data_IF_308052581317
#
_entry.id   IF_308052581317
#
_cell.length_a   1.000
_cell.length_b   1.000
_cell.length_c   1.000
_cell.angle_alpha   90.00
_cell.angle_beta   90.00
_cell.angle_gamma   90.00
#
_symmetry.space_group_name_H-M   'P 1'
#
loop_
_entity.id
_entity.type
_entity.pdbx_description
1 polymer ?
#
# COMPACT_ATOMS: atom_id res chain seq x y z
N UNK A 1 -0.56 17.07 -5.88
CA UNK A 1 -0.23 15.74 -5.08
C UNK A 1 -0.29 15.06 -6.91
N UNK A 2 0.77 13.97 -6.41
CA UNK A 2 1.28 13.16 -7.65
C UNK A 2 0.76 11.69 -6.60
N UNK A 3 -0.75 11.17 -6.69
CA UNK A 3 -0.77 10.18 -6.05
C UNK A 3 -0.36 8.70 -6.80
N UNK A 4 -0.17 7.68 -6.14
CA UNK A 4 0.10 6.75 -6.88
C UNK A 4 0.15 5.12 -6.21
N UNK A 5 -0.12 4.04 -6.26
CA UNK A 5 0.56 3.13 -5.03
C UNK A 5 1.86 2.05 -6.11
N UNK A 6 2.46 2.10 -4.51
CA UNK A 6 4.10 1.81 -4.40
C UNK A 6 4.04 0.99 -3.57
N UNK A 7 4.84 -0.36 -3.49
CA UNK A 7 4.96 -1.40 -2.91
C UNK A 7 6.10 -1.66 -2.63
N UNK A 8 6.65 -1.96 -1.69
CA UNK A 8 8.33 -2.10 -1.23
C UNK A 8 8.20 -3.18 -0.57
N UNK A 9 9.28 -4.13 -0.69
CA UNK A 9 9.77 -4.99 0.25
C UNK A 9 10.51 -4.64 1.59
N UNK A 10 10.48 -5.61 2.48
CA UNK A 10 11.15 -5.02 3.77
C UNK A 10 12.69 -4.54 3.39
N UNK A 11 12.84 -5.01 2.26
CA UNK A 11 14.85 -4.89 2.43
C UNK A 11 15.01 -3.77 1.57
N UNK A 12 13.54 -2.58 1.28
CA UNK A 12 13.61 -1.23 0.31
C UNK A 12 13.63 -1.63 -1.03
N UNK A 13 13.67 -2.90 -1.72
CA UNK A 13 13.56 -3.44 -2.46
C UNK A 13 11.87 -2.99 -3.60
N UNK A 14 12.14 -2.27 -4.56
CA UNK A 14 10.85 -1.55 -5.35
C UNK A 14 9.69 -2.84 -5.90
N UNK A 15 8.63 -3.74 -5.49
CA UNK A 15 8.27 -4.45 -6.01
C UNK A 15 7.19 -4.02 -7.28
N UNK A 16 6.41 -2.87 -7.27
CA UNK A 16 5.19 -2.20 -7.56
C UNK A 16 5.48 -1.14 -7.70
N UNK A 17 4.88 -0.55 -8.71
CA UNK A 17 4.95 1.02 -8.48
C UNK A 17 3.77 1.72 -9.68
N UNK A 18 2.72 1.71 -9.70
CA UNK A 18 1.53 2.69 -10.56
C UNK A 18 1.18 3.94 -10.01
N UNK A 19 2.19 5.13 -11.20
CA UNK A 19 1.55 6.68 -10.57
C UNK A 19 0.63 6.63 -11.38
N UNK A 20 -0.43 7.68 -10.74
CA UNK A 20 -1.30 8.54 -11.35
C UNK A 20 -0.91 8.91 -12.75
N UNK A 21 -1.69 9.09 -13.42
CA UNK A 21 -2.15 10.62 -14.57
C UNK A 21 -2.53 11.83 -13.71
N UNK A 22 -1.84 13.09 -13.80
CA UNK A 22 -2.88 14.00 -12.98
C UNK A 22 -3.96 14.15 -13.72
N UNK A 23 -5.27 14.01 -13.02
CA UNK A 23 -6.78 14.48 -13.45
C UNK A 23 -6.93 12.66 -13.07
N UNK A 24 -6.82 11.52 -13.59
CA UNK A 24 -7.37 10.49 -13.58
C UNK A 24 -7.56 10.15 -11.63
N UNK A 25 -8.24 9.79 -11.36
CA UNK A 25 -8.35 9.54 -9.94
C UNK A 25 -9.65 8.42 -9.78
N UNK A 26 -9.54 7.39 -9.67
CA UNK A 26 -9.83 5.93 -8.92
C UNK A 26 -8.84 4.71 -9.05
N UNK A 27 -8.79 5.16 -7.16
CA UNK A 27 -8.31 4.34 -6.12
C UNK A 27 -8.83 2.69 -6.34
N UNK A 28 -9.80 2.72 -6.59
CA UNK A 28 -10.65 1.22 -7.15
C UNK A 28 -9.44 0.85 -8.38
N UNK A 29 -9.73 1.43 -8.97
CA UNK A 29 -9.27 0.63 -10.70
C UNK A 29 -7.73 0.97 -10.12
N UNK A 30 -6.94 1.15 -9.21
CA UNK A 30 -5.42 1.10 -9.15
C UNK A 30 -5.21 0.33 -8.31
N UNK A 31 -5.44 -0.02 -7.36
CA UNK A 31 -5.45 -1.07 -6.27
C UNK A 31 -5.87 -2.43 -6.85
N UNK A 32 -6.90 -2.72 -7.91
CA UNK A 32 -7.55 -4.16 -8.73
C UNK A 32 -6.34 -5.04 -9.05
N UNK A 33 -5.44 -4.18 -10.14
CA UNK A 33 -4.42 -5.05 -10.82
C UNK A 33 -3.65 -5.81 -9.77
N UNK A 34 -3.37 -5.07 -8.69
CA UNK A 34 -2.44 -5.44 -7.18
C UNK A 34 -2.82 -6.65 -6.66
N UNK A 35 -4.56 -6.47 -6.43
CA UNK A 35 -5.34 -7.63 -5.92
C UNK A 35 -5.53 -8.73 -6.65
N UNK A 36 -5.35 -8.88 -7.45
CA UNK A 36 -5.25 -10.32 -8.66
C UNK A 36 -3.98 -10.52 -8.58
N UNK A 37 -2.82 -9.84 -8.22
CA UNK A 37 -1.20 -10.68 -8.43
C UNK A 37 -1.63 -11.45 -7.14
N UNK A 38 -2.09 -10.23 -6.13
CA UNK A 38 -1.75 -11.03 -4.50
C UNK A 38 -2.94 -12.11 -4.61
N UNK A 39 -3.98 -12.11 -5.49
CA UNK A 39 -4.91 -13.61 -5.07
C UNK A 39 -4.61 -14.52 -5.82
N UNK A 40 -3.81 -14.63 -6.65
CA UNK A 40 -2.96 -15.32 -7.59
C UNK A 40 -1.83 -16.22 -6.79
N UNK A 41 -2.42 -17.73 -6.52
CA UNK A 41 -1.04 -18.29 -5.64
C UNK A 41 0.32 -19.18 -6.52
N UNK A 42 -0.10 -18.71 -7.92
CA UNK A 42 1.52 -18.75 -8.60
C UNK A 42 2.15 -17.68 -8.52
N UNK A 43 1.52 -16.92 -7.76
CA UNK A 43 2.47 -14.84 -7.99
C UNK A 43 2.89 -15.14 -6.60
N UNK A 44 2.14 -14.93 -5.75
CA UNK A 44 1.95 -14.87 -4.21
C UNK A 44 1.91 -16.21 -3.33
N UNK A 45 3.32 -16.23 -2.97
CA UNK A 45 3.56 -17.55 -1.96
C UNK A 45 2.68 -17.35 -0.59
N UNK A 46 2.27 -18.41 -0.48
CA UNK A 46 1.36 -18.44 0.78
C UNK A 46 1.93 -18.33 2.06
N UNK A 47 1.06 -17.59 2.72
CA UNK A 47 1.95 -16.63 4.63
C UNK A 47 2.39 -15.74 4.12
N UNK A 48 2.38 -15.00 2.78
CA UNK A 48 3.09 -13.45 2.21
C UNK A 48 1.72 -12.86 2.00
N UNK A 49 2.25 -11.58 2.72
CA UNK A 49 1.64 -10.47 2.37
C UNK A 49 1.90 -8.83 2.25
N UNK A 50 0.65 -8.17 2.35
CA UNK A 50 1.36 -6.39 2.28
C UNK A 50 0.62 -6.01 3.28
N UNK A 51 1.70 -4.83 3.61
CA UNK A 51 0.79 -4.15 4.54
C UNK A 51 0.43 -2.74 4.17
N UNK A 52 -0.82 -1.97 4.18
CA UNK A 52 -1.09 -1.24 3.61
C UNK A 52 -1.88 -0.01 4.52
N UNK A 53 -2.14 1.17 3.95
CA UNK A 53 -2.92 1.81 4.53
C UNK A 53 -4.13 1.83 4.93
N UNK A 54 -5.46 2.06 5.77
CA UNK A 54 -6.56 1.99 6.26
C UNK A 54 -7.58 2.42 4.97
N UNK A 55 -7.75 3.19 4.57
CA UNK A 55 -8.09 4.01 2.84
C UNK A 55 -7.96 2.20 1.72
N UNK A 56 -7.04 1.85 1.63
CA UNK A 56 -6.57 0.82 0.39
C UNK A 56 -7.50 -0.25 0.44
N UNK A 57 -8.31 -0.37 -0.68
CA UNK A 57 -9.33 -1.33 -0.96
C UNK A 57 -9.22 -2.47 -0.90
N UNK A 58 -9.83 -3.10 0.24
CA UNK A 58 -9.66 -4.79 0.36
C UNK A 58 -10.35 -5.13 -0.03
N UNK A 59 -10.50 -6.20 -1.34
CA UNK A 59 -11.48 -7.28 -1.52
C UNK A 59 -11.37 -8.43 -1.01
N UNK A 60 -12.65 -9.15 -0.74
CA UNK A 60 -13.02 -10.28 -0.25
C UNK A 60 -11.97 -11.64 -0.63
N UNK A 61 -11.40 -11.59 -1.95
CA UNK A 61 -10.48 -12.63 -2.37
C UNK A 61 -8.48 -11.86 -1.83
N UNK A 62 -8.39 -11.09 -1.56
CA UNK A 62 -7.03 -10.45 -0.65
C UNK A 62 -7.54 -10.52 0.92
N UNK A 63 -8.37 -11.23 1.51
CA UNK A 63 -8.30 -11.54 3.06
C UNK A 63 -7.59 -12.40 3.71
N UNK A 64 -6.30 -11.38 4.59
CA UNK A 64 -4.97 -12.36 5.03
C UNK A 64 -4.10 -12.01 4.39
N UNK A 65 -4.52 -11.32 2.97
CA UNK A 65 -3.34 -11.09 1.98
C UNK A 65 -2.73 -9.66 2.05
N UNK A 66 -3.98 -8.42 2.44
CA UNK A 66 -3.86 -7.11 2.50
C UNK A 66 -4.27 -7.30 4.11
N UNK A 67 -3.10 -6.66 5.04
CA UNK A 67 -3.21 -6.37 6.24
C UNK A 67 -3.27 -4.78 6.51
N UNK A 68 -4.08 -4.05 7.09
CA UNK A 68 -4.11 -2.80 7.28
C UNK A 68 -4.41 -2.54 8.76
N UNK A 69 -3.91 -0.98 9.56
CA UNK A 69 -4.07 -0.91 10.79
C UNK A 69 -5.42 -0.82 11.01
N UNK A 70 -5.80 -0.97 12.27
CA UNK A 70 -7.32 -1.19 13.21
C UNK A 70 -7.84 0.04 12.75
N UNK A 71 -9.02 0.13 12.71
CA UNK A 71 -10.29 1.42 12.72
C UNK A 71 -10.72 1.91 13.44
N UNK A 72 -11.03 2.74 14.04
CA UNK A 72 -11.65 3.34 14.91
C UNK A 72 -13.07 2.43 15.84
N UNK A 73 -12.63 2.13 16.83
CA UNK A 73 -13.93 1.07 17.57
C UNK A 73 -13.29 -0.26 17.09
N UNK A 74 -12.32 -0.74 16.19
CA UNK A 74 -12.25 -2.37 16.10
C UNK A 74 -11.74 -2.95 17.48
N UNK A 75 -10.58 -2.17 18.20
CA UNK A 75 -10.44 -2.55 19.34
C UNK A 75 -11.21 -2.77 20.60
N UNK A 76 -11.94 -1.99 20.56
CA UNK A 76 -13.38 -1.86 21.67
C UNK A 76 -14.07 -3.33 21.18
N UNK A 77 -14.67 -3.37 20.21
CA UNK A 77 -15.08 -4.54 19.92
C UNK A 77 -14.79 -5.79 20.14
N UNK A 78 -13.59 -5.77 19.70
CA UNK A 78 -12.35 -6.84 20.05
C UNK A 78 -12.66 -8.15 21.88
N UNK A 79 -12.96 -9.00 21.50
CA UNK A 79 -12.75 -9.53 23.08
C UNK A 79 -11.08 -9.48 23.69
N UNK A 80 -11.50 -8.65 24.95
CA UNK A 80 -10.43 -8.62 25.52
C UNK A 80 -9.33 -9.55 25.64
N UNK A 81 -8.90 -10.42 25.80
CA UNK A 81 -7.59 -11.29 25.13
C UNK A 81 -7.11 -11.03 23.92
N UNK A 82 -7.77 -10.44 23.07
CA UNK A 82 -7.31 -10.61 21.68
C UNK A 82 -6.81 -8.90 21.59
N UNK A 83 -7.00 -7.90 22.58
CA UNK A 83 -6.61 -6.50 22.41
C UNK A 83 -5.28 -6.43 22.21
N UNK A 84 -4.31 -7.35 23.30
CA UNK A 84 -3.24 -6.58 23.16
C UNK A 84 -2.41 -7.34 21.75
N UNK A 85 -2.77 -8.38 20.90
CA UNK A 85 -2.56 -8.31 19.84
C UNK A 85 -2.89 -8.01 18.66
N UNK A 86 -4.02 -7.31 18.81
CA UNK A 86 -4.39 -6.41 17.85
C UNK A 86 -3.93 -5.46 17.86
N UNK A 87 -3.27 -4.68 18.98
CA UNK A 87 -2.81 -3.73 18.92
C UNK A 87 -1.02 -3.71 18.90
N UNK A 88 -0.98 -4.79 18.65
CA UNK A 88 0.45 -4.74 18.68
C UNK A 88 0.95 -4.89 17.05
N UNK A 89 -0.21 -5.55 16.48
CA UNK A 89 -0.47 -6.01 14.82
C UNK A 89 -0.68 -4.44 14.06
N UNK A 90 -1.36 -3.66 14.89
CA UNK A 90 -1.82 -2.48 14.00
C UNK A 90 -0.27 -1.66 14.34
N UNK A 91 0.19 -1.31 15.38
CA UNK A 91 1.51 -0.34 15.65
C UNK A 91 2.71 -1.03 14.24
N UNK A 92 2.92 -2.74 14.39
CA UNK A 92 3.55 -3.29 13.54
C UNK A 92 3.32 -2.50 12.25
N UNK A 93 2.07 -3.00 11.67
CA UNK A 93 1.48 -2.44 9.83
C UNK A 93 1.51 -0.91 9.93
N UNK A 94 1.54 -0.11 10.80
CA UNK A 94 1.94 1.43 10.96
C UNK A 94 3.25 1.62 10.89
N UNK A 95 4.28 0.61 11.71
CA UNK A 95 5.86 1.26 11.49
C UNK A 95 6.20 0.72 10.18
N UNK A 96 5.76 -0.25 9.55
CA UNK A 96 6.25 -0.66 8.13
C UNK A 96 5.66 0.48 7.10
N UNK A 97 4.53 0.84 6.87
CA UNK A 97 4.08 1.86 6.36
C UNK A 97 4.97 3.00 6.50
N UNK A 98 4.91 3.98 7.68
CA UNK A 98 6.12 4.60 7.80
C UNK A 98 7.41 4.81 7.34
N UNK A 99 8.13 3.59 7.11
CA UNK A 99 8.81 2.84 7.20
C UNK A 99 9.30 3.14 5.07
N UNK A 100 8.24 2.49 4.50
CA UNK A 100 8.34 2.83 3.31
C UNK A 100 8.02 4.53 2.63
N UNK A 101 6.72 5.13 3.35
CA UNK A 101 6.83 6.62 3.38
C UNK A 101 8.08 7.51 3.33
N UNK A 102 8.90 6.96 4.88
CA UNK A 102 10.00 7.86 4.37
C UNK A 102 11.25 7.13 3.38
N UNK A 103 11.40 6.50 2.74
CA UNK A 103 11.96 5.74 1.56
C UNK A 103 11.61 6.43 0.61
N UNK A 104 9.86 6.38 -0.16
CA UNK A 104 9.66 7.52 -0.98
C UNK A 104 9.19 8.52 -1.07
N UNK A 105 9.56 8.95 0.36
CA UNK A 105 9.79 10.55 0.28
C UNK A 105 10.75 11.22 -0.35
N UNK A 106 11.94 10.44 -0.50
CA UNK A 106 12.61 10.41 -1.33
C UNK A 106 12.69 10.65 -3.23
N UNK A 107 11.87 10.21 -3.28
CA UNK A 107 11.66 10.32 -5.00
C UNK A 107 11.40 11.59 -5.91
N UNK A 108 10.86 12.16 -5.42
CA UNK A 108 10.58 13.69 -5.58
C UNK A 108 11.61 14.58 -5.47
N UNK A 109 12.66 14.23 -4.74
CA UNK A 109 14.13 14.86 -5.09
C UNK A 109 14.88 13.80 -5.84
N UNK A 110 14.58 12.77 -6.09
CA UNK A 110 15.87 12.31 -7.12
C UNK A 110 15.74 12.78 -8.58
N UNK A 111 14.23 12.69 -9.09
CA UNK A 111 13.43 13.28 -10.27
C UNK A 111 14.25 15.12 -9.94
N UNK A 112 13.88 15.70 -9.63
CA UNK A 112 14.48 17.12 -8.95
C UNK A 112 15.80 17.28 -9.01
N UNK A 113 16.31 16.45 -8.75
CA UNK A 113 17.86 16.24 -8.69
C UNK A 113 18.93 16.33 -9.94
N UNK A 114 18.01 15.27 -10.68
CA UNK A 114 18.14 15.15 -12.12
C UNK A 114 17.93 15.52 -13.15
N UNK A 115 16.87 16.31 -12.70
CA UNK A 115 16.39 17.64 -14.11
C UNK A 115 15.26 17.05 -14.51
N UNK A 116 15.02 16.09 -14.43
CA UNK A 116 14.36 15.18 -15.12
C UNK A 116 12.69 15.34 -14.81
N UNK A 117 11.54 15.73 -16.25
CA UNK A 117 10.32 16.02 -15.70
C UNK A 117 9.53 14.48 -15.76
N UNK A 118 8.73 14.55 -14.88
CA UNK A 118 8.02 13.55 -14.23
C UNK A 118 7.35 13.09 -15.05
N UNK A 119 7.10 11.56 -16.11
CA UNK A 119 6.61 10.97 -17.16
C UNK A 119 5.13 11.60 -16.69
N UNK A 120 4.37 11.88 -17.91
CA UNK A 120 2.92 12.22 -18.18
C UNK A 120 2.41 11.90 -19.77
N UNK A 121 0.97 11.57 -19.63
CA UNK A 121 0.42 11.28 -20.99
C UNK A 121 -0.23 12.59 -21.46
N UNK A 122 0.03 13.25 -22.14
CA UNK A 122 -0.77 14.09 -22.91
C UNK A 122 -1.96 13.84 -23.59
N UNK A 123 -2.65 12.44 -23.46
CA UNK A 123 -3.67 12.04 -24.10
C UNK A 123 -4.66 12.06 -22.71
N UNK A 124 -4.55 11.67 -21.44
CA UNK A 124 -5.02 11.31 -20.09
C UNK A 124 -5.42 12.61 -19.30
N UNK A 125 -5.06 13.87 -20.37
CA UNK A 125 -5.59 15.58 -19.02
C UNK A 125 -6.38 15.57 -18.81
#
# INVERSE_FOLDING_TARGET
THNGDIMLRCDGTLILAKLNCPGSWNDGEMSFALQEKLADVRITVPGTGVAADTAFPVSKGTRGRIVTPLKDGDLERAPERCRLGMLAMSNAITSLRQAAEWGLGSEPRCYRQLQLPLPFDPVKR
#
